data_IF_626420156963
#
_entry.id   IF_626420156963
#
_cell.length_a   1.000
_cell.length_b   1.000
_cell.length_c   1.000
_cell.angle_alpha   90.00
_cell.angle_beta   90.00
_cell.angle_gamma   90.00
#
_symmetry.space_group_name_H-M   'P 1'
#
loop_
_entity.id
_entity.type
_entity.pdbx_description
1 polymer ?
#
# COMPACT_ATOMS: atom_id res chain seq x y z
N UNK A 1 -7.27 17.37 0.55
CA UNK A 1 -6.55 16.29 -0.04
C UNK A 1 -5.45 15.79 0.11
N UNK A 2 -4.93 14.79 0.95
CA UNK A 2 -3.86 14.12 1.49
C UNK A 2 -2.81 14.33 0.03
N UNK A 3 -1.64 15.25 0.21
CA UNK A 3 -0.56 15.12 -0.41
C UNK A 3 0.38 13.99 -0.65
N UNK A 4 0.83 13.63 -1.74
CA UNK A 4 1.70 11.93 -1.56
C UNK A 4 2.65 12.60 -0.67
N UNK A 5 3.03 13.56 -0.15
CA UNK A 5 4.27 14.20 0.73
C UNK A 5 4.04 13.36 1.86
N UNK A 6 2.90 13.03 2.41
CA UNK A 6 2.77 12.54 3.56
C UNK A 6 2.83 11.40 3.75
N UNK A 7 2.30 10.51 2.22
CA UNK A 7 2.69 9.21 2.42
C UNK A 7 4.54 8.97 2.04
N UNK A 8 5.24 9.42 1.66
CA UNK A 8 6.52 9.74 1.85
C UNK A 8 7.49 9.93 2.94
N UNK A 9 6.32 10.60 3.55
CA UNK A 9 7.27 10.63 5.25
C UNK A 9 6.99 9.57 6.11
N UNK A 10 5.78 9.04 5.51
CA UNK A 10 5.31 8.15 6.31
C UNK A 10 6.54 6.64 6.29
N UNK A 11 6.47 6.46 5.20
CA UNK A 11 7.04 5.40 4.47
C UNK A 11 8.55 5.40 4.12
N UNK A 12 8.93 6.79 4.41
CA UNK A 12 10.47 6.46 3.99
C UNK A 12 10.93 6.33 2.62
N UNK A 13 9.59 6.25 1.95
CA UNK A 13 10.11 5.66 0.50
C UNK A 13 10.55 7.81 -0.37
N UNK A 14 11.35 7.47 -1.00
CA UNK A 14 11.80 8.70 -2.35
C UNK A 14 10.11 8.53 -2.83
N UNK A 15 9.73 9.91 -3.30
CA UNK A 15 8.44 10.97 -3.84
C UNK A 15 8.48 9.94 -5.40
N UNK A 16 9.50 9.87 -6.31
CA UNK A 16 9.70 9.79 -7.47
C UNK A 16 8.94 7.97 -7.15
N UNK A 17 9.40 7.29 -6.40
CA UNK A 17 9.22 5.57 -6.48
C UNK A 17 7.73 5.54 -6.00
N UNK A 18 7.13 6.59 -4.88
CA UNK A 18 6.19 6.46 -4.52
C UNK A 18 4.65 7.14 -5.87
N UNK A 19 5.60 7.83 -6.55
CA UNK A 19 4.75 8.43 -7.70
C UNK A 19 4.54 6.86 -8.85
N UNK A 20 5.57 6.90 -9.03
CA UNK A 20 5.81 5.55 -9.94
C UNK A 20 4.71 3.93 -9.60
N UNK A 21 4.95 3.72 -7.97
CA UNK A 21 3.67 2.70 -7.72
C UNK A 21 2.59 3.00 -7.66
N UNK A 22 1.87 4.48 -7.49
CA UNK A 22 0.56 4.75 -7.67
C UNK A 22 0.40 5.01 -9.24
N UNK A 23 1.47 5.51 -10.15
CA UNK A 23 1.42 5.07 -11.45
C UNK A 23 0.72 3.75 -11.81
N UNK A 24 1.62 2.41 -11.53
CA UNK A 24 1.32 1.52 -11.51
C UNK A 24 0.00 0.55 -11.09
N UNK A 25 -0.21 1.11 -10.27
CA UNK A 25 -1.49 0.90 -9.67
C UNK A 25 -2.92 0.93 -10.21
N UNK A 26 -2.64 2.50 -11.16
CA UNK A 26 -3.69 3.26 -11.42
C UNK A 26 -4.42 2.82 -12.58
N UNK A 27 -2.66 2.06 -13.54
CA UNK A 27 -2.82 1.46 -14.96
C UNK A 27 -3.03 -0.14 -14.93
N UNK A 28 -2.07 -0.87 -13.58
CA UNK A 28 -2.61 -2.24 -13.76
C UNK A 28 -3.34 -2.95 -13.04
N UNK A 29 -4.00 -1.91 -12.19
CA UNK A 29 -4.87 -2.63 -10.58
C UNK A 29 -4.19 -3.78 -10.04
N UNK A 30 -2.60 -4.13 -9.82
CA UNK A 30 -1.87 -5.10 -9.35
C UNK A 30 -0.89 -4.50 -9.21
N UNK A 31 -0.19 -4.60 -7.79
CA UNK A 31 1.38 -4.52 -8.01
C UNK A 31 1.84 -5.83 -6.80
N UNK A 32 2.72 -6.11 -7.04
CA UNK A 32 3.56 -7.20 -6.10
C UNK A 32 5.26 -6.51 -5.37
N UNK A 33 5.13 -6.78 -3.98
CA UNK A 33 6.18 -6.38 -3.48
C UNK A 33 6.88 -7.49 -3.05
N UNK A 34 8.30 -7.34 -3.32
CA UNK A 34 9.19 -8.41 -3.06
C UNK A 34 10.07 -8.11 -2.05
N UNK A 35 11.33 -8.79 -0.92
CA UNK A 35 12.04 -8.74 -0.15
C UNK A 35 12.12 -9.52 1.03
N UNK A 36 13.20 -9.21 1.86
CA UNK A 36 12.93 -9.66 3.25
C UNK A 36 11.89 -9.52 4.27
N UNK A 37 11.85 -10.44 4.78
CA UNK A 37 10.87 -10.12 6.19
C UNK A 37 11.55 -9.13 6.66
N UNK A 38 10.00 -7.87 7.73
CA UNK A 38 10.44 -7.15 8.00
C UNK A 38 11.09 -5.87 7.17
N UNK A 39 10.88 -5.57 6.16
CA UNK A 39 11.17 -4.63 5.41
C UNK A 39 9.90 -3.29 4.91
N UNK A 40 9.23 -3.78 5.97
CA UNK A 40 7.86 -2.89 5.84
C UNK A 40 7.17 -3.00 4.55
N UNK A 41 6.99 -4.09 3.70
CA UNK A 41 6.45 -4.34 3.09
C UNK A 41 4.69 -4.15 2.93
N UNK A 42 4.11 -5.14 3.91
CA UNK A 42 3.00 -4.64 4.42
C UNK A 42 2.19 -3.62 5.00
N UNK A 43 3.65 -3.05 5.78
CA UNK A 43 2.91 -1.27 5.85
C UNK A 43 3.16 -0.48 4.89
N UNK A 44 3.40 -0.58 3.80
CA UNK A 44 3.71 0.47 2.33
C UNK A 44 2.46 0.07 2.43
N UNK A 45 2.23 -1.41 1.51
CA UNK A 45 0.67 -1.49 0.86
C UNK A 45 -0.71 -1.03 1.69
N UNK A 46 -0.96 -1.04 3.08
CA UNK A 46 -1.54 -0.12 3.86
C UNK A 46 -1.56 1.22 3.50
N UNK A 47 -0.41 1.54 3.33
CA UNK A 47 -0.73 3.10 3.55
C UNK A 47 -1.15 2.90 2.21
N UNK A 48 -0.38 2.99 1.41
CA UNK A 48 -0.88 2.95 -0.54
C UNK A 48 -2.34 2.74 -0.56
N UNK A 49 -2.91 1.94 0.34
CA UNK A 49 -4.63 1.10 0.16
C UNK A 49 -5.43 2.25 0.41
N UNK A 50 -4.88 2.79 1.34
CA UNK A 50 -5.54 4.11 2.27
C UNK A 50 -5.54 5.20 1.45
N UNK A 51 -4.42 5.69 1.28
CA UNK A 51 -4.16 7.00 0.21
C UNK A 51 -4.99 6.79 -1.11
N UNK A 52 -5.21 5.39 -1.80
CA UNK A 52 -6.03 5.10 -2.75
C UNK A 52 -7.16 5.41 -2.90
N UNK A 53 -7.91 4.79 -1.35
CA UNK A 53 -9.11 5.43 -1.17
C UNK A 53 -9.43 6.48 -0.92
N UNK A 54 -8.65 7.37 -0.22
CA UNK A 54 -9.26 9.25 0.00
C UNK A 54 -9.39 9.73 -1.07
N UNK A 55 -8.44 9.06 -2.21
CA UNK A 55 -8.33 9.49 -3.56
C UNK A 55 -9.29 9.54 -4.42
N UNK A 56 -10.04 8.09 -4.07
CA UNK A 56 -11.51 7.81 -4.56
C UNK A 56 -12.47 8.12 -4.34
N UNK A 57 -12.10 9.69 -3.38
CA UNK A 57 -13.02 10.29 -2.83
C UNK A 57 -14.26 9.12 -1.66
N UNK A 58 -14.05 8.06 -1.65
CA UNK A 58 -14.34 7.03 -0.52
C UNK A 58 -13.82 7.47 0.72
N UNK A 59 -15.03 6.85 1.76
CA UNK A 59 -14.91 6.86 3.67
C UNK A 59 -14.01 6.02 3.61
N UNK A 60 -12.30 5.73 4.17
CA UNK A 60 -11.59 5.01 4.68
C UNK A 60 -12.21 3.96 5.78
N UNK A 61 -12.88 3.16 5.04
CA UNK A 61 -13.77 2.17 5.97
C UNK A 61 -12.57 1.18 6.44
N UNK A 62 -12.45 0.45 7.75
CA UNK A 62 -12.12 -1.47 7.58
C UNK A 62 -12.56 -2.05 6.98
N UNK A 63 -13.38 -1.66 5.95
CA UNK A 63 -14.16 -3.48 5.04
C UNK A 63 -13.28 -2.63 3.77
N UNK A 64 -12.49 -1.70 3.60
CA UNK A 64 -12.50 -1.57 1.80
C UNK A 64 -10.69 -2.11 1.54
N UNK A 65 -10.07 -2.12 2.99
CA UNK A 65 -8.80 -2.84 2.61
C UNK A 65 -8.77 -4.18 3.68
N UNK A 66 -8.71 -4.81 3.17
CA UNK A 66 -8.57 -6.69 2.84
C UNK A 66 -7.34 -7.22 3.19
N UNK A 67 -6.92 -7.75 3.98
CA UNK A 67 -5.42 -8.48 4.15
C UNK A 67 -5.55 -9.65 4.50
N UNK A 68 -5.16 -10.40 3.16
CA UNK A 68 -4.78 -12.04 3.09
C UNK A 68 -3.60 -12.81 3.85
N UNK A 69 -3.19 -12.69 4.70
CA UNK A 69 -2.28 -13.36 5.55
C UNK A 69 -1.76 -14.75 4.75
N UNK A 70 -0.84 -15.05 3.83
CA UNK A 70 -1.01 -16.49 3.47
C UNK A 70 0.38 -17.16 4.10
N UNK A 71 1.00 -16.79 5.17
CA UNK A 71 1.31 -17.78 6.28
C UNK A 71 1.08 -18.49 6.68
N UNK A 72 1.29 -19.55 6.04
CA UNK A 72 0.85 -20.74 6.50
C UNK A 72 1.46 -21.85 7.17
N UNK A 73 0.97 -21.54 8.80
CA UNK A 73 1.44 -22.07 9.99
C UNK A 73 0.28 -23.30 10.04
N UNK A 74 -0.12 -23.97 9.18
CA UNK A 74 -1.19 -25.25 9.19
C UNK A 74 0.00 -26.23 8.87
N UNK A 75 0.50 -26.78 10.40
CA UNK A 75 1.20 -27.85 10.10
C UNK A 75 0.52 -27.97 12.13
N UNK A 76 -0.06 -28.40 12.25
CA UNK A 76 -1.05 -29.44 12.81
C UNK A 76 -2.34 -29.14 12.83
#
# INVERSE_FOLDING_TARGET
EKCVDVLVFETLIPKPMMQHYISLLLKHRRLILSGPSGTGKSYLTNRLAEYLVERSAREVTPAITTTFNMHRQSCK
#
